data_IF_537804411162
#
_entry.id   IF_537804411162
#
_cell.length_a   1.000
_cell.length_b   1.000
_cell.length_c   1.000
_cell.angle_alpha   90.00
_cell.angle_beta   90.00
_cell.angle_gamma   90.00
#
_symmetry.space_group_name_H-M   'P 1'
#
loop_
_entity.id
_entity.type
_entity.pdbx_description
1 polymer ?
#
# COMPACT_ATOMS: atom_id res chain seq x y z
N UNK A 1 4.93 2.78 -10.00
CA UNK A 1 4.89 3.98 -9.14
C UNK A 1 4.77 5.20 -9.60
N UNK A 2 3.98 5.98 -9.67
CA UNK A 2 3.77 7.45 -9.63
C UNK A 2 3.97 8.45 -8.53
N UNK A 3 4.62 9.64 -9.35
CA UNK A 3 5.47 10.45 -7.86
C UNK A 3 4.58 12.21 -9.04
N UNK A 4 3.79 12.78 -8.14
CA UNK A 4 2.81 13.06 -7.94
C UNK A 4 2.66 14.29 -6.61
N UNK A 5 3.71 14.46 -5.52
CA UNK A 5 3.72 14.85 -4.28
C UNK A 5 4.95 14.53 -3.32
N UNK A 6 4.91 15.10 -2.48
CA UNK A 6 6.15 14.27 -1.63
C UNK A 6 6.01 12.95 -0.77
N UNK A 7 4.81 12.74 -0.55
CA UNK A 7 5.04 10.91 0.13
C UNK A 7 4.79 10.23 -0.73
N UNK A 8 4.21 10.09 -2.10
CA UNK A 8 4.65 9.21 -3.39
C UNK A 8 6.24 9.05 -3.44
N UNK A 9 6.94 10.13 -3.72
CA UNK A 9 8.43 10.53 -4.13
C UNK A 9 9.35 9.94 -2.96
N UNK A 10 9.06 9.98 -1.72
CA UNK A 10 9.65 9.13 -0.31
C UNK A 10 9.03 7.67 -0.81
N UNK A 11 8.33 7.46 -0.87
CA UNK A 11 7.78 5.49 -1.15
C UNK A 11 8.43 5.13 -1.88
N UNK A 12 8.65 6.31 -3.40
CA UNK A 12 9.78 5.85 -4.48
C UNK A 12 11.16 5.34 -4.08
N UNK A 13 11.61 6.53 -3.32
CA UNK A 13 12.92 6.40 -2.45
C UNK A 13 12.99 5.45 -1.96
N UNK A 14 12.06 5.08 -0.97
CA UNK A 14 12.18 3.74 -0.47
C UNK A 14 12.05 2.70 -1.12
N UNK A 15 11.25 2.69 -1.39
CA UNK A 15 11.55 1.11 -2.89
C UNK A 15 12.96 0.68 -3.54
N UNK A 16 13.40 1.66 -4.07
CA UNK A 16 15.00 1.62 -4.38
C UNK A 16 15.39 1.68 -3.57
N UNK A 17 15.68 1.99 -2.25
CA UNK A 17 16.95 1.50 -1.55
C UNK A 17 16.65 0.44 -0.91
N UNK A 18 15.54 -0.39 -0.81
CA UNK A 18 15.09 -1.94 -0.50
C UNK A 18 15.83 -2.68 -1.93
N UNK A 19 16.15 -2.43 -2.44
CA UNK A 19 16.64 -2.67 -4.13
C UNK A 19 15.75 -3.00 -4.96
N UNK A 20 14.47 -2.66 -4.66
CA UNK A 20 13.50 -3.15 -5.80
C UNK A 20 13.37 -2.05 -7.25
N UNK A 21 13.40 -2.64 -8.92
CA UNK A 21 13.61 -2.14 -9.91
C UNK A 21 12.02 -0.99 -9.91
N UNK A 22 12.50 -0.20 -9.74
CA UNK A 22 11.22 0.97 -9.90
C UNK A 22 10.96 1.93 -10.89
N UNK A 23 9.73 1.33 -12.42
CA UNK A 23 9.53 2.20 -12.33
C UNK A 23 8.46 3.58 -12.55
N UNK A 24 8.67 4.51 -12.94
CA UNK A 24 7.93 5.83 -12.65
C UNK A 24 7.16 5.93 -13.77
N UNK A 25 5.86 6.77 -13.25
CA UNK A 25 4.71 7.48 -14.28
C UNK A 25 4.84 8.96 -13.44
N UNK A 26 5.42 9.73 -14.45
CA UNK A 26 5.56 11.26 -13.65
C UNK A 26 4.11 11.87 -14.01
N UNK A 27 3.71 12.52 -12.55
CA UNK A 27 2.84 13.44 -13.26
C UNK A 27 2.73 14.71 -12.78
N UNK A 28 2.05 15.99 -12.97
CA UNK A 28 2.45 17.16 -12.23
C UNK A 28 1.47 17.00 -10.78
N UNK A 29 2.41 17.53 -10.03
CA UNK A 29 2.04 18.10 -8.79
C UNK A 29 0.80 18.42 -8.92
N UNK A 30 -0.48 18.00 -8.07
CA UNK A 30 -1.92 18.74 -8.26
C UNK A 30 -2.85 17.40 -9.26
N UNK A 31 -2.31 17.23 -9.53
CA UNK A 31 -3.18 15.70 -10.14
C UNK A 31 -3.00 14.13 -9.55
N UNK A 32 -3.84 13.72 -9.73
CA UNK A 32 -3.61 12.39 -9.15
C UNK A 32 -3.01 11.31 -9.84
N UNK A 33 -2.79 10.08 -9.28
CA UNK A 33 -2.13 8.76 -10.21
C UNK A 33 -2.58 9.09 -11.81
N UNK A 34 -1.68 9.06 -12.63
CA UNK A 34 -1.81 9.11 -14.09
C UNK A 34 -2.37 7.58 -14.25
N UNK A 35 -3.11 7.55 -14.41
CA UNK A 35 -4.41 5.75 -14.31
C UNK A 35 -3.84 5.43 -16.24
N UNK A 36 -4.17 6.30 -16.78
CA UNK A 36 -4.06 5.87 -18.74
C UNK A 36 -2.18 5.07 -18.85
N UNK A 37 -1.54 6.46 -18.08
CA UNK A 37 -0.02 5.53 -18.26
C UNK A 37 0.08 4.47 -17.37
N UNK A 38 -0.42 4.28 -16.31
CA UNK A 38 -0.22 2.85 -15.27
C UNK A 38 -1.16 1.81 -16.80
N UNK A 39 -2.35 1.96 -17.16
CA UNK A 39 -2.78 1.10 -18.09
C UNK A 39 -2.07 0.78 -19.04
N UNK A 40 -1.46 1.91 -19.69
CA UNK A 40 -0.35 1.83 -20.77
C UNK A 40 0.92 0.88 -20.56
N UNK A 41 1.49 0.55 -19.44
CA UNK A 41 2.58 -0.09 -18.84
C UNK A 41 2.25 -1.54 -18.56
N UNK A 42 0.93 -1.80 -18.07
CA UNK A 42 0.80 -3.14 -17.27
C UNK A 42 -0.14 -4.05 -18.89
N UNK A 43 -0.44 -3.36 -19.74
CA UNK A 43 -0.95 -4.02 -21.55
C UNK A 43 0.34 -3.92 -21.97
N UNK A 44 1.45 -3.48 -21.90
CA UNK A 44 2.64 -3.86 -22.51
C UNK A 44 3.53 -5.01 -21.88
N UNK A 45 3.72 -4.68 -20.24
CA UNK A 45 4.38 -5.82 -19.87
C UNK A 45 3.72 -7.28 -19.73
N UNK A 46 4.08 -8.00 -21.38
CA UNK A 46 3.45 -9.10 -21.37
C UNK A 46 3.74 -10.61 -20.54
N UNK A 47 4.82 -10.25 -20.17
CA UNK A 47 5.76 -11.24 -19.48
C UNK A 47 5.72 -11.41 -18.05
N UNK A 48 5.08 -10.32 -17.37
CA UNK A 48 4.51 -10.17 -15.99
C UNK A 48 5.13 -9.64 -14.96
N UNK A 49 6.48 -8.96 -15.34
CA UNK A 49 7.27 -8.81 -14.73
C UNK A 49 7.19 -7.90 -13.95
N UNK A 50 5.98 -6.89 -13.86
CA UNK A 50 5.72 -5.40 -12.88
C UNK A 50 4.91 -7.05 -11.97
N UNK A 51 5.42 -7.08 -10.58
CA UNK A 51 4.93 -8.08 -9.33
C UNK A 51 3.58 -6.79 -8.73
N UNK A 52 4.13 -5.38 -8.50
CA UNK A 52 3.06 -4.62 -7.89
C UNK A 52 2.81 -3.42 -8.70
N UNK A 53 1.94 -2.93 -8.27
CA UNK A 53 1.70 -1.09 -8.15
C UNK A 53 1.84 -0.71 -7.59
N UNK A 54 2.16 0.57 -7.18
CA UNK A 54 2.11 1.35 -6.00
C UNK A 54 1.32 2.95 -5.85
N UNK A 55 0.29 3.11 -5.35
CA UNK A 55 -0.56 3.97 -5.29
C UNK A 55 -0.68 4.92 -4.08
N UNK A 56 -0.53 6.48 -4.14
CA UNK A 56 -0.46 7.06 -3.29
C UNK A 56 -2.02 7.36 -3.30
N UNK A 57 -2.94 7.30 -1.80
CA UNK A 57 -4.78 7.26 -2.45
C UNK A 57 -4.74 9.02 -2.12
N UNK A 58 -4.07 9.34 -1.11
CA UNK A 58 -4.07 10.95 -0.27
C UNK A 58 -2.88 11.28 -0.47
N UNK A 59 -2.27 12.24 -1.69
CA UNK A 59 -1.10 12.70 -1.59
C UNK A 59 -1.08 14.07 -0.51
N UNK A 60 -0.69 14.31 0.81
CA UNK A 60 -1.13 15.11 1.53
C UNK A 60 -0.30 16.80 1.43
N UNK A 61 1.01 15.98 0.68
CA UNK A 61 1.58 17.37 0.31
C UNK A 61 1.00 18.34 -0.80
N UNK A 62 -0.30 17.82 -1.46
CA UNK A 62 -0.91 19.01 -2.17
C UNK A 62 -2.53 18.80 -2.39
N UNK A 63 -2.93 17.53 -0.99
CA UNK A 63 -4.29 17.11 -1.09
C UNK A 63 -5.21 16.48 -1.96
N UNK A 64 -4.47 16.29 -2.99
CA UNK A 64 -5.10 15.26 -4.13
C UNK A 64 -5.56 13.88 -4.03
N UNK A 65 -6.48 13.59 -3.86
CA UNK A 65 -7.05 12.14 -4.15
C UNK A 65 -7.07 11.66 -5.51
N UNK A 66 -6.57 10.64 -5.54
CA UNK A 66 -6.19 9.83 -6.54
C UNK A 66 -7.63 8.43 -6.63
N UNK A 67 -7.65 8.16 -7.89
CA UNK A 67 -8.68 7.13 -8.38
C UNK A 67 -8.08 5.48 -7.95
N UNK A 68 -8.12 5.07 -6.76
CA UNK A 68 -7.90 4.02 -6.80
C UNK A 68 -8.45 2.56 -7.56
N UNK A 69 -9.91 2.90 -7.89
CA UNK A 69 -10.95 1.65 -8.39
C UNK A 69 -10.51 1.92 -9.78
N UNK A 70 -10.14 3.06 -10.09
CA UNK A 70 -9.46 2.95 -11.58
C UNK A 70 -8.30 2.21 -12.08
N UNK A 71 -7.42 2.39 -11.10
CA UNK A 71 -6.34 1.77 -11.32
C UNK A 71 -6.11 -0.10 -11.02
N UNK A 72 -7.39 -0.47 -10.14
CA UNK A 72 -8.14 -1.81 -10.42
C UNK A 72 -8.12 -2.05 -11.42
N UNK A 73 -9.52 -1.13 -12.31
CA UNK A 73 -9.99 -1.27 -13.33
C UNK A 73 -8.96 -1.93 -14.53
N UNK A 74 -7.65 -0.92 -14.74
CA UNK A 74 -6.40 -0.78 -15.35
C UNK A 74 -5.59 -2.19 -14.99
N UNK A 75 -5.54 -3.01 -13.67
CA UNK A 75 -5.24 -4.18 -13.65
C UNK A 75 -6.21 -5.48 -14.17
N UNK A 76 -7.16 -5.05 -14.15
CA UNK A 76 -8.43 -6.12 -14.75
C UNK A 76 -8.57 -6.37 -16.42
N UNK A 77 -8.47 -4.99 -16.41
CA UNK A 77 -8.61 -5.05 -17.94
C UNK A 77 -7.60 -5.67 -18.68
N UNK A 78 -6.23 -5.24 -18.39
CA UNK A 78 -5.05 -5.99 -18.81
C UNK A 78 -4.96 -7.12 -18.61
N UNK A 79 -5.66 -7.71 -17.17
CA UNK A 79 -5.52 -9.12 -17.27
C UNK A 79 -4.05 -9.62 -16.32
N UNK A 80 -3.68 -8.47 -15.55
CA UNK A 80 -2.20 -8.38 -14.57
C UNK A 80 -2.32 -9.14 -13.91
N UNK A 81 -1.24 -9.68 -13.34
CA UNK A 81 -1.37 -10.76 -12.17
C UNK A 81 -1.16 -9.71 -10.53
N UNK A 82 -0.18 -8.52 -11.36
CA UNK A 82 0.20 -7.41 -10.21
C UNK A 82 -0.54 -7.06 -9.16
N UNK A 83 0.41 -7.08 -7.77
CA UNK A 83 -0.79 -6.62 -6.51
C UNK A 83 -0.97 -5.33 -6.62
N UNK A 84 -2.23 -5.05 -5.59
CA UNK A 84 -1.98 -3.48 -5.85
C UNK A 84 -1.49 -3.01 -4.38
N UNK A 85 -0.85 -1.52 -4.33
CA UNK A 85 -0.18 -1.31 -3.21
C UNK A 85 -0.73 0.31 -2.64
N UNK A 86 -1.40 0.30 -1.77
CA UNK A 86 -1.91 1.74 -1.53
C UNK A 86 -1.63 2.36 -0.54
N UNK A 87 -0.76 3.52 -0.22
CA UNK A 87 -0.28 4.52 0.72
C UNK A 87 -1.73 5.07 1.10
N UNK A 88 -2.69 5.09 2.43
CA UNK A 88 -4.10 5.30 2.56
C UNK A 88 -3.52 5.71 3.70
N UNK A 89 -2.25 6.29 4.41
CA UNK A 89 -1.71 6.84 5.55
C UNK A 89 -2.48 7.70 6.09
N UNK A 90 -2.90 8.76 5.11
CA UNK A 90 -3.08 10.20 5.28
C UNK A 90 -5.14 10.25 4.84
N UNK A 91 -5.51 9.00 4.14
CA UNK A 91 -7.15 9.04 3.83
C UNK A 91 -7.72 7.87 4.81
N UNK A 92 -6.94 6.52 5.30
CA UNK A 92 -7.77 5.60 5.82
C UNK A 92 -8.20 5.83 7.02
N UNK A 93 -9.72 5.90 7.97
CA UNK A 93 -10.62 6.50 8.48
C UNK A 93 -10.64 8.32 8.64
N UNK A 94 -10.24 8.81 7.11
CA UNK A 94 -10.19 10.06 7.41
C UNK A 94 -11.58 10.50 6.21
N UNK A 95 -11.16 9.60 5.03
CA UNK A 95 -11.95 10.13 4.07
C UNK A 95 -12.77 8.09 3.42
N UNK A 96 -13.44 8.19 2.32
CA UNK A 96 -13.91 6.76 1.49
C UNK A 96 -12.21 6.35 1.52
N UNK A 97 -12.49 4.93 1.99
CA UNK A 97 -11.80 3.54 1.13
C UNK A 97 -11.80 2.16 1.29
N UNK A 98 -12.46 1.79 0.35
CA UNK A 98 -12.81 0.86 -0.18
C UNK A 98 -12.23 0.00 -0.56
N UNK A 99 -11.62 -0.81 0.78
CA UNK A 99 -10.18 -1.88 0.12
C UNK A 99 -10.69 -2.99 -0.46
N UNK A 100 -11.67 -3.68 0.22
CA UNK A 100 -12.44 -5.24 -0.98
C UNK A 100 -12.80 -4.46 -2.09
N UNK A 101 -13.46 -3.47 -2.22
CA UNK A 101 -14.44 -3.22 -3.33
C UNK A 101 -13.45 -2.88 -4.76
N UNK A 102 -12.65 -1.86 -4.21
CA UNK A 102 -11.60 -1.16 -5.05
C UNK A 102 -10.47 -2.49 -5.46
N UNK A 103 -10.36 -3.85 -4.65
CA UNK A 103 -9.52 -5.06 -5.15
C UNK A 103 -7.98 -4.60 -4.53
N UNK A 104 -7.86 -3.89 -3.47
CA UNK A 104 -6.57 -3.56 -2.74
C UNK A 104 -6.08 -4.72 -2.18
N UNK A 105 -4.47 -4.80 -2.32
CA UNK A 105 -4.16 -6.67 -2.03
C UNK A 105 -3.33 -5.76 -0.99
N UNK A 106 -2.55 -4.63 -0.56
CA UNK A 106 -2.19 -4.02 0.40
C UNK A 106 -2.49 -2.62 1.15
N UNK A 107 -3.22 -2.42 1.67
CA UNK A 107 -3.11 -0.56 2.49
C UNK A 107 -2.37 -0.66 3.44
N UNK A 108 -1.80 0.45 3.90
CA UNK A 108 -0.66 1.15 5.16
C UNK A 108 -1.89 2.53 5.52
N UNK A 109 -2.21 2.50 6.61
CA UNK A 109 -2.91 3.38 7.66
C UNK A 109 -1.77 3.82 9.11
N UNK A 110 -1.46 5.01 9.45
CA UNK A 110 -0.59 5.14 10.59
C UNK A 110 -2.02 6.05 11.33
N UNK A 111 -1.50 5.62 13.10
CA UNK A 111 -2.48 5.75 14.17
C UNK A 111 -2.61 7.07 14.07
N UNK A 112 -1.82 8.44 14.01
CA UNK A 112 -1.74 9.75 14.23
C UNK A 112 -2.81 10.42 12.72
N UNK A 113 -3.31 9.87 12.16
CA UNK A 113 -3.76 10.19 11.17
C UNK A 113 -5.79 10.19 11.25
N UNK A 114 -6.50 9.15 10.31
CA UNK A 114 -7.78 9.26 10.61
C UNK A 114 -7.87 8.33 12.24
N UNK A 115 -7.22 7.50 12.45
CA UNK A 115 -7.58 6.78 13.93
C UNK A 115 -7.64 7.92 14.76
N UNK A 116 -6.99 8.93 14.64
CA UNK A 116 -6.98 10.21 15.72
C UNK A 116 -5.97 9.78 17.03
N UNK A 117 -4.89 8.87 16.94
CA UNK A 117 -4.14 8.47 17.97
C UNK A 117 -3.38 9.16 18.63
N UNK A 118 -1.97 8.69 18.98
CA UNK A 118 -0.56 9.05 19.07
C UNK A 118 -0.27 8.79 17.90
N UNK A 119 1.04 8.63 17.30
CA UNK A 119 2.06 8.31 16.53
C UNK A 119 2.38 7.12 17.28
N UNK A 120 2.84 5.74 16.35
CA UNK A 120 3.34 5.19 17.34
C UNK A 120 2.82 3.24 16.67
N UNK A 121 1.76 3.32 15.81
CA UNK A 121 1.50 2.24 15.25
C UNK A 121 1.21 2.38 13.70
N UNK A 122 1.79 1.32 12.78
CA UNK A 122 1.05 1.51 11.53
C UNK A 122 0.39 0.13 11.35
N UNK A 123 -0.61 0.45 10.46
CA UNK A 123 -1.91 -0.49 10.15
C UNK A 123 -1.84 -1.26 8.74
N UNK A 124 -1.81 -2.27 8.65
CA UNK A 124 -1.65 -2.75 6.95
C UNK A 124 -2.87 -3.77 6.71
N UNK A 125 -3.94 -3.23 5.98
CA UNK A 125 -4.60 -4.07 5.48
C UNK A 125 -4.24 -5.71 4.22
N UNK A 126 -4.07 -6.58 4.24
CA UNK A 126 -3.34 -7.67 3.97
C UNK A 126 -5.08 -8.46 2.94
N UNK A 127 -4.57 -8.85 1.85
CA UNK A 127 -5.47 -9.23 1.06
C UNK A 127 -5.14 -11.03 1.25
N UNK A 128 -5.70 -12.03 0.52
CA UNK A 128 -5.40 -13.19 0.67
C UNK A 128 -4.43 -13.60 -0.46
N UNK A 129 -4.49 -12.59 -1.75
CA UNK A 129 -3.48 -12.67 -2.61
C UNK A 129 -2.04 -12.53 -2.22
N UNK A 130 -1.95 -11.32 -1.33
CA UNK A 130 -1.04 -10.85 -1.16
C UNK A 130 0.03 -11.80 -0.04
N UNK A 131 -1.11 -12.34 0.85
CA UNK A 131 -0.57 -13.82 1.39
C UNK A 131 0.05 -14.22 0.45
N UNK A 132 -0.56 -14.93 -0.31
CA UNK A 132 -0.43 -16.36 -1.04
C UNK A 132 1.25 -15.06 -1.73
N UNK A 133 1.73 -14.45 -2.28
CA UNK A 133 2.42 -13.74 -2.68
C UNK A 133 3.32 -13.91 -1.76
N UNK A 134 3.27 -13.45 -0.32
CA UNK A 134 4.20 -13.55 0.23
C UNK A 134 4.94 -14.71 1.09
N UNK A 135 4.35 -16.07 0.35
CA UNK A 135 5.03 -17.32 0.59
C UNK A 135 6.14 -17.58 -0.60
N UNK A 136 6.22 -16.57 -1.33
CA UNK A 136 6.93 -17.19 -2.59
C UNK A 136 8.06 -15.66 -2.50
N UNK A 137 8.24 -15.05 -1.44
CA UNK A 137 8.68 -13.48 -1.35
C UNK A 137 10.18 -13.94 -0.90
N UNK A 138 11.35 -13.52 -1.74
CA UNK A 138 12.67 -14.12 -1.20
C UNK A 138 13.24 -12.83 -0.53
N UNK A 139 12.95 -11.71 -0.42
CA UNK A 139 13.70 -10.64 0.21
C UNK A 139 13.67 -11.15 1.80
N UNK A 140 14.74 -9.96 2.59
CA UNK A 140 15.10 -10.63 3.94
C UNK A 140 14.47 -10.00 4.30
N UNK A 141 13.69 -10.49 5.59
CA UNK A 141 12.63 -9.68 6.53
C UNK A 141 13.05 -10.33 7.95
N UNK A 142 12.66 -9.38 8.77
CA UNK A 142 12.74 -9.43 9.72
C UNK A 142 11.61 -8.47 10.72
N UNK A 143 11.04 -8.96 11.82
CA UNK A 143 10.47 -7.84 12.69
C UNK A 143 8.72 -7.19 12.20
N UNK A 144 8.79 -7.05 10.67
CA UNK A 144 7.71 -6.88 9.89
C UNK A 144 7.78 -8.01 9.02
N UNK A 145 7.62 -9.06 9.88
CA UNK A 145 7.00 -10.59 9.05
C UNK A 145 6.08 -10.73 9.04
N UNK A 146 4.89 -11.24 8.36
CA UNK A 146 3.41 -11.39 8.09
C UNK A 146 3.42 -12.86 8.75
N UNK A 147 4.17 -13.71 8.37
CA UNK A 147 4.16 -15.23 8.77
C UNK A 147 4.59 -14.92 10.93
N UNK A 148 5.24 -14.40 11.09
CA UNK A 148 5.29 -14.15 12.40
C UNK A 148 4.56 -13.00 13.31
N UNK A 149 3.73 -12.82 12.84
CA UNK A 149 2.77 -11.75 13.30
C UNK A 149 1.47 -12.88 12.93
N UNK A 150 1.32 -13.45 12.11
CA UNK A 150 0.34 -14.41 11.89
C UNK A 150 -0.10 -15.30 13.40
N UNK A 151 1.38 -16.07 12.61
CA UNK A 151 1.76 -17.58 13.97
C UNK A 151 1.53 -16.97 15.12
N UNK A 152 1.50 -15.89 16.09
CA UNK A 152 1.71 -15.34 17.04
C UNK A 152 0.36 -14.90 17.70
N UNK A 153 -0.55 -14.04 16.61
CA UNK A 153 -1.71 -13.53 17.17
C UNK A 153 -2.88 -14.84 16.97
N UNK A 154 -2.59 -15.98 16.26
CA UNK A 154 -3.14 -17.24 16.25
C UNK A 154 -3.36 -17.81 17.90
N UNK A 155 -2.38 -17.61 18.64
CA UNK A 155 -2.17 -17.66 19.96
C UNK A 155 -2.50 -16.51 20.97
N UNK A 156 -2.96 -15.38 20.51
CA UNK A 156 -3.30 -14.18 21.31
C UNK A 156 -2.06 -13.72 21.94
N UNK A 157 -1.08 -13.70 21.29
CA UNK A 157 0.25 -12.76 21.61
C UNK A 157 0.75 -12.19 20.25
N UNK A 158 1.59 -11.27 20.35
CA UNK A 158 2.68 -10.65 19.36
C UNK A 158 3.66 -11.11 19.57
N UNK A 159 4.39 -11.16 18.59
CA UNK A 159 6.20 -11.83 18.17
C UNK A 159 7.32 -10.88 19.38
N UNK A 160 6.77 -9.38 19.32
CA UNK A 160 7.95 -8.64 19.84
C UNK A 160 6.24 -7.67 21.00
N UNK A 161 6.87 -6.84 21.90
CA UNK A 161 6.14 -6.02 22.92
C UNK A 161 5.60 -4.78 22.01
N UNK A 162 3.84 -4.89 22.47
CA UNK A 162 3.13 -4.14 21.48
C UNK A 162 3.30 -2.95 21.86
N UNK A 163 2.82 -1.64 21.25
CA UNK A 163 2.39 -0.64 21.90
C UNK A 163 0.89 -0.68 22.74
N UNK A 164 0.73 -1.07 23.83
CA UNK A 164 -0.36 -1.70 24.18
C UNK A 164 -1.51 -0.34 24.42
N UNK A 165 -0.34 1.04 24.87
CA UNK A 165 -1.29 1.62 25.16
C UNK A 165 -2.28 2.32 24.27
N UNK A 166 -1.75 2.44 22.88
CA UNK A 166 -2.22 3.01 21.61
C UNK A 166 -3.06 1.55 21.07
N UNK A 167 -2.97 0.27 21.34
CA UNK A 167 -4.11 -0.44 21.25
C UNK A 167 -5.19 -0.62 21.78
N UNK A 168 -5.46 -0.32 23.16
CA UNK A 168 -6.13 0.24 24.35
C UNK A 168 -7.13 1.55 23.69
N UNK A 169 -5.78 2.59 23.33
CA UNK A 169 -6.66 3.95 22.32
C UNK A 169 -7.71 3.51 21.39
N UNK A 170 -7.13 2.15 20.49
CA UNK A 170 -8.05 2.03 19.34
C UNK A 170 -9.47 1.45 19.17
N UNK A 171 -9.71 0.80 21.14
CA UNK A 171 -10.74 -0.11 21.07
C UNK A 171 -11.23 1.32 21.67
N UNK A 172 -11.74 2.58 21.78
CA UNK A 172 -12.47 3.70 22.38
C UNK A 172 -13.17 4.19 21.39
#
# INVERSE_FOLDING_TARGET
MSRFGQFSLLWADMARRLGLDVTLCDTDWGKGVPVDDYAAQLRDDRDHRIKAVFCTHNETATGVTSDIAAIRRALDDAQHPALLFVDGVSSIGSIEFEMEEWGVDLAVAGSQKGFMLPAGLGFLGVSDKALAAHEHATMARCYFSFADMIALNDTGYFPYTPATQLLRGLRT
#
